data_IF_406661967180
#
_entry.id   IF_406661967180
#
_cell.length_a   1.000
_cell.length_b   1.000
_cell.length_c   1.000
_cell.angle_alpha   90.00
_cell.angle_beta   90.00
_cell.angle_gamma   90.00
#
_symmetry.space_group_name_H-M   'P 1'
#
loop_
_entity.id
_entity.type
_entity.pdbx_description
1 polymer ?
#
# COMPACT_ATOMS: atom_id res chain seq x y z
N UNK A 1 0.78 -1.85 9.98
CA UNK A 1 2.61 -1.25 9.58
C UNK A 1 2.06 0.61 9.77
N UNK A 2 3.56 0.58 10.25
CA UNK A 2 3.47 2.82 10.54
C UNK A 2 3.27 2.83 9.20
N UNK A 3 3.91 2.67 8.16
CA UNK A 3 3.95 3.46 6.84
C UNK A 3 3.05 3.43 6.24
N UNK A 4 2.01 2.67 6.40
CA UNK A 4 0.28 2.87 5.46
C UNK A 4 -0.13 4.32 6.22
N UNK A 5 -0.64 4.54 7.71
CA UNK A 5 -0.43 5.54 8.21
C UNK A 5 0.19 6.93 7.92
N UNK A 6 1.73 6.65 7.28
CA UNK A 6 2.58 7.65 6.53
C UNK A 6 2.00 7.94 5.13
N UNK A 7 1.59 7.15 4.07
CA UNK A 7 1.62 7.06 3.08
C UNK A 7 -0.25 7.78 3.05
N UNK A 8 -1.60 7.76 4.22
CA UNK A 8 -2.41 8.15 4.61
C UNK A 8 -2.17 9.47 4.37
N UNK A 9 -1.25 9.52 5.46
CA UNK A 9 -1.40 11.32 6.19
C UNK A 9 -0.18 11.87 5.11
N UNK A 10 0.50 11.70 3.85
CA UNK A 10 0.82 11.89 2.74
C UNK A 10 2.77 12.35 2.99
N UNK A 11 2.69 11.79 4.73
CA UNK A 11 4.12 11.97 5.23
C UNK A 11 5.16 10.93 3.97
N UNK A 12 4.83 9.87 3.23
CA UNK A 12 5.10 8.54 2.42
C UNK A 12 4.51 8.91 1.14
N UNK A 13 4.95 9.38 0.00
CA UNK A 13 4.44 9.73 -1.17
C UNK A 13 4.08 7.75 -1.83
N UNK A 14 5.38 7.19 -1.61
CA UNK A 14 5.39 6.19 -2.28
C UNK A 14 6.17 4.85 -1.10
N UNK A 15 5.59 3.76 -1.08
CA UNK A 15 5.59 2.68 -0.22
C UNK A 15 6.03 1.55 -1.42
N UNK A 16 7.05 1.11 -1.17
CA UNK A 16 7.89 0.21 -2.07
C UNK A 16 8.08 -1.41 -0.89
N UNK A 17 7.23 -2.83 -1.61
CA UNK A 17 7.69 -3.84 -0.68
C UNK A 17 7.97 -4.80 -1.57
N UNK A 18 9.16 -5.40 -1.06
CA UNK A 18 9.57 -7.04 -1.60
C UNK A 18 8.42 -8.21 -1.38
N UNK A 19 8.73 -9.61 -2.37
CA UNK A 19 7.77 -9.91 -2.14
C UNK A 19 7.44 -11.02 -0.94
N UNK A 20 8.33 -11.20 -0.11
CA UNK A 20 8.70 -11.42 1.35
C UNK A 20 7.50 -10.15 2.24
N UNK A 21 7.04 -9.31 1.86
CA UNK A 21 6.75 -8.35 2.93
C UNK A 21 5.51 -8.12 2.51
N UNK A 22 5.07 -8.01 1.12
CA UNK A 22 3.61 -8.28 0.38
C UNK A 22 2.58 -9.23 0.94
N UNK A 23 3.26 -10.21 1.44
CA UNK A 23 2.12 -11.34 1.97
C UNK A 23 1.82 -10.92 3.48
N UNK A 24 2.66 -9.78 3.96
CA UNK A 24 2.24 -9.53 5.52
C UNK A 24 1.28 -8.33 5.48
N UNK A 25 1.78 -7.51 4.46
CA UNK A 25 1.38 -5.92 3.82
C UNK A 25 -0.37 -6.27 3.85
N UNK A 26 -0.14 -6.56 3.09
CA UNK A 26 -1.33 -7.30 2.41
C UNK A 26 -2.74 -7.69 3.49
N UNK A 27 -2.29 -8.92 4.23
CA UNK A 27 -3.50 -9.17 5.34
C UNK A 27 -3.63 -7.80 6.02
N UNK A 28 -2.73 -7.28 6.74
CA UNK A 28 -2.97 -6.36 7.31
C UNK A 28 -4.02 -4.85 6.38
N UNK A 29 -3.60 -4.32 5.20
CA UNK A 29 -3.98 -3.77 4.13
C UNK A 29 -5.56 -4.17 3.81
N UNK A 30 -6.25 -5.68 3.51
CA UNK A 30 -7.42 -5.81 3.62
C UNK A 30 -8.15 -5.94 4.37
N UNK A 31 -7.60 -5.77 5.63
CA UNK A 31 -8.38 -5.57 7.19
C UNK A 31 -8.71 -4.23 7.40
N UNK A 32 -8.43 -2.91 6.85
CA UNK A 32 -8.38 -1.70 6.99
C UNK A 32 -9.73 -1.31 6.01
N UNK A 33 -10.61 -0.47 6.32
CA UNK A 33 -11.77 0.23 5.50
C UNK A 33 -11.20 1.10 5.12
N UNK A 34 -10.19 1.48 4.59
CA UNK A 34 -9.74 2.66 3.46
C UNK A 34 -8.90 2.01 2.60
N UNK A 35 -8.70 0.32 2.61
CA UNK A 35 -7.99 -0.18 1.58
C UNK A 35 -7.77 -0.17 0.39
N UNK A 36 -9.46 0.89 0.05
CA UNK A 36 -9.67 0.84 -1.63
C UNK A 36 -9.04 2.41 -1.83
N UNK A 37 -8.32 3.39 -0.73
CA UNK A 37 -7.53 4.40 -1.11
C UNK A 37 -6.37 3.98 -1.59
N UNK A 38 -5.92 2.53 -1.38
CA UNK A 38 -4.39 2.42 -1.63
C UNK A 38 -4.42 1.31 -2.92
N UNK A 39 -3.55 1.65 -3.87
CA UNK A 39 -3.04 1.63 -5.40
C UNK A 39 -2.02 1.46 -5.17
N UNK A 40 -1.95 -0.31 -5.25
CA UNK A 40 -0.87 -0.96 -5.43
C UNK A 40 -0.20 -1.30 -7.38
N UNK A 41 1.20 -1.04 -7.33
CA UNK A 41 1.18 -1.43 -8.47
C UNK A 41 2.50 -2.36 -8.87
N UNK A 42 2.18 -3.44 -9.17
CA UNK A 42 3.44 -4.68 -9.17
C UNK A 42 4.39 -4.32 -10.20
N UNK A 43 5.88 -4.69 -9.55
CA UNK A 43 6.87 -4.44 -10.71
C UNK A 43 7.34 -6.01 -10.84
N UNK A 44 8.35 -5.86 -11.82
CA UNK A 44 9.22 -6.86 -12.44
C UNK A 44 9.76 -7.22 -11.13
N UNK A 45 10.29 -8.73 -10.75
CA UNK A 45 10.90 -8.59 -9.88
C UNK A 45 10.46 -8.43 -8.38
N UNK A 46 9.24 -8.93 -8.72
CA UNK A 46 8.26 -9.39 -7.13
C UNK A 46 8.62 -8.11 -6.40
N UNK A 47 8.46 -6.98 -6.71
CA UNK A 47 8.25 -5.80 -6.07
C UNK A 47 6.63 -5.14 -5.98
N UNK A 48 6.43 -4.51 -5.43
CA UNK A 48 4.98 -4.05 -5.45
C UNK A 48 5.27 -2.33 -4.29
N UNK A 49 4.42 -1.63 -5.65
CA UNK A 49 4.95 0.09 -5.03
C UNK A 49 3.26 0.42 -4.64
N UNK A 50 2.82 1.01 -3.49
CA UNK A 50 1.74 1.64 -2.91
C UNK A 50 2.00 2.78 -2.92
N UNK A 51 0.79 3.55 -3.38
CA UNK A 51 0.63 4.89 -2.95
C UNK A 51 -0.74 4.95 -2.47
N UNK A 52 -0.87 6.10 -1.87
CA UNK A 52 -1.94 6.69 -1.32
C UNK A 52 -3.34 7.45 -2.30
N UNK A 53 -4.11 7.66 -2.16
CA UNK A 53 -5.23 8.48 -3.66
C UNK A 53 -6.39 8.77 -2.71
N UNK A 54 -6.71 10.39 -2.82
CA UNK A 54 -7.72 10.52 -1.83
C UNK A 54 -9.03 9.81 -2.27
N UNK A 55 -9.34 10.19 -3.97
CA UNK A 55 -10.30 9.19 -4.42
C UNK A 55 -10.13 7.52 -4.55
N UNK A 56 -10.95 6.85 -4.19
CA UNK A 56 -11.48 5.78 -3.71
C UNK A 56 -11.18 4.77 -5.10
N UNK A 57 -10.80 3.67 -5.24
CA UNK A 57 -11.18 3.10 -6.76
C UNK A 57 -12.79 2.89 -6.75
N UNK A 58 -13.00 2.71 -7.70
CA UNK A 58 -14.72 2.59 -7.44
C UNK A 58 -14.86 1.30 -7.72
#
# INVERSE_FOLDING_TARGET
MEQFEQLKSGELKELVLTKEQFLEAREQLVKRADFKHFIGKAHPGGKVTYRWSEDPRT
#
